data_IF_817979087632
#
_entry.id   IF_817979087632
#
_cell.length_a   1.000
_cell.length_b   1.000
_cell.length_c   1.000
_cell.angle_alpha   90.00
_cell.angle_beta   90.00
_cell.angle_gamma   90.00
#
_symmetry.space_group_name_H-M   'P 1'
#
loop_
_entity.id
_entity.type
_entity.pdbx_description
1 polymer ?
#
# COMPACT_ATOMS: atom_id res chain seq x y z
N UNK A 1 15.28 -4.84 9.47
CA UNK A 1 14.05 -4.14 8.17
C UNK A 1 15.39 -3.63 6.84
N UNK A 2 16.28 -2.71 7.24
CA UNK A 2 17.52 -2.91 5.86
C UNK A 2 18.00 -4.01 4.66
N UNK A 3 18.64 -5.10 5.05
CA UNK A 3 18.64 -6.23 4.14
C UNK A 3 17.17 -6.65 3.61
N UNK A 4 15.89 -6.40 3.77
CA UNK A 4 15.14 -6.87 2.91
C UNK A 4 14.94 -5.62 1.52
N UNK A 5 15.55 -4.66 1.72
CA UNK A 5 14.41 -3.13 1.40
C UNK A 5 15.15 -3.36 -0.27
N UNK A 6 16.32 -4.51 -0.78
CA UNK A 6 16.56 -4.02 -2.16
C UNK A 6 15.45 -5.10 -3.03
N UNK A 7 14.88 -6.17 -1.77
CA UNK A 7 14.25 -6.95 -2.84
C UNK A 7 12.58 -6.30 -3.18
N UNK A 8 12.58 -4.98 -2.01
CA UNK A 8 11.34 -4.49 -2.50
C UNK A 8 11.73 -3.70 -3.08
N UNK A 9 12.83 -2.86 -3.48
CA UNK A 9 13.16 -2.22 -4.44
C UNK A 9 12.79 -2.75 -5.84
N UNK A 10 13.58 -3.91 -6.16
CA UNK A 10 13.57 -4.95 -7.03
C UNK A 10 11.89 -5.07 -7.42
N UNK A 11 11.26 -5.67 -6.71
CA UNK A 11 9.85 -5.45 -7.10
C UNK A 11 9.03 -3.81 -7.21
N UNK A 12 9.42 -3.11 -6.81
CA UNK A 12 8.71 -2.06 -7.29
C UNK A 12 9.20 -1.86 -8.80
N UNK A 13 10.21 -2.34 -9.14
CA UNK A 13 11.16 -1.97 -10.32
C UNK A 13 10.42 -2.92 -11.07
N UNK A 14 9.80 -4.18 -11.38
CA UNK A 14 9.01 -4.87 -12.02
C UNK A 14 7.97 -4.67 -12.20
N UNK A 15 6.76 -4.49 -11.10
CA UNK A 15 5.55 -4.21 -10.63
C UNK A 15 4.79 -3.08 -10.62
N UNK A 16 5.44 -1.43 -10.25
CA UNK A 16 5.11 -0.79 -10.26
C UNK A 16 3.99 -0.08 -11.40
N UNK A 17 4.77 -0.44 -12.91
CA UNK A 17 3.58 -0.10 -14.18
C UNK A 17 2.52 -0.81 -14.23
N UNK A 18 2.55 -1.96 -13.56
CA UNK A 18 1.43 -3.50 -13.67
C UNK A 18 0.68 -3.09 -12.51
N UNK A 19 0.65 -1.78 -11.54
CA UNK A 19 -0.46 -1.61 -10.59
C UNK A 19 0.22 -1.80 -9.61
N UNK A 20 1.52 -2.41 -9.27
CA UNK A 20 1.86 -2.55 -7.38
C UNK A 20 2.45 -1.31 -6.80
N UNK A 21 1.87 -1.10 -5.96
CA UNK A 21 2.02 0.49 -5.06
C UNK A 21 2.85 -0.51 -4.11
N UNK A 22 4.11 0.05 -3.57
CA UNK A 22 4.37 0.07 -1.90
C UNK A 22 4.93 0.99 -1.20
N UNK A 23 4.57 0.86 -0.03
CA UNK A 23 4.22 2.28 1.39
C UNK A 23 5.10 1.41 2.33
N UNK A 24 6.12 2.08 2.15
CA UNK A 24 7.20 1.48 3.83
C UNK A 24 6.82 1.89 4.73
N UNK A 25 6.53 1.70 6.06
CA UNK A 25 6.46 1.93 7.47
C UNK A 25 6.91 2.06 8.37
N UNK A 26 7.69 3.23 8.23
CA UNK A 26 8.80 3.37 9.28
C UNK A 26 8.27 3.38 10.96
N UNK A 27 8.13 2.43 11.28
CA UNK A 27 7.90 2.46 13.04
C UNK A 27 9.01 1.99 13.60
N UNK A 28 9.07 3.57 14.28
CA UNK A 28 10.62 3.92 15.24
C UNK A 28 10.28 2.62 16.35
N UNK A 29 11.20 2.01 16.81
CA UNK A 29 11.14 1.21 17.79
C UNK A 29 11.93 1.52 18.90
N UNK A 30 12.60 2.66 18.48
CA UNK A 30 13.77 3.43 19.42
C UNK A 30 12.99 4.74 19.99
N UNK A 31 13.54 5.69 20.82
CA UNK A 31 13.11 6.30 21.56
C UNK A 31 12.33 7.78 21.09
N UNK A 32 11.67 7.76 19.67
CA UNK A 32 10.97 8.17 18.80
C UNK A 32 12.17 9.35 18.37
N UNK A 33 13.00 8.73 17.71
CA UNK A 33 14.21 9.53 17.60
C UNK A 33 13.92 9.70 15.67
N UNK A 34 13.29 9.25 15.09
CA UNK A 34 12.74 9.45 13.73
C UNK A 34 11.67 9.53 13.60
N UNK A 35 11.43 11.58 13.62
CA UNK A 35 9.99 12.01 13.94
C UNK A 35 9.95 12.52 12.56
N UNK A 36 11.00 12.81 11.24
CA UNK A 36 10.61 13.34 10.12
C UNK A 36 11.52 12.76 9.08
N UNK A 37 11.14 12.67 7.53
CA UNK A 37 12.13 12.30 6.74
C UNK A 37 13.27 13.10 6.35
N UNK A 38 13.69 13.94 6.62
CA UNK A 38 15.03 14.45 6.46
C UNK A 38 15.88 13.41 8.00
N UNK A 39 15.49 13.13 9.09
CA UNK A 39 15.99 12.67 9.83
C UNK A 39 15.92 11.21 9.26
N UNK A 40 14.90 10.12 8.74
CA UNK A 40 15.19 9.04 8.19
C UNK A 40 16.31 9.26 6.91
N UNK A 41 16.16 9.97 6.34
CA UNK A 41 17.15 10.08 4.98
C UNK A 41 18.68 9.80 5.76
N UNK A 42 19.11 11.14 6.82
CA UNK A 42 20.27 10.89 7.19
C UNK A 42 20.64 9.67 8.14
N UNK A 43 19.97 9.14 8.84
CA UNK A 43 20.25 7.63 9.33
C UNK A 43 19.99 6.68 8.50
N UNK A 44 19.78 6.70 7.07
CA UNK A 44 20.02 5.63 6.00
C UNK A 44 21.12 5.69 5.09
N UNK A 45 21.65 6.85 5.00
CA UNK A 45 23.02 7.39 4.15
C UNK A 45 23.77 6.42 4.19
N UNK A 46 24.25 5.65 5.14
CA UNK A 46 25.48 4.70 5.26
C UNK A 46 24.86 3.24 4.61
N UNK A 47 23.64 2.92 5.34
CA UNK A 47 22.82 2.06 4.53
C UNK A 47 22.87 2.13 3.15
N UNK A 48 22.66 3.28 2.47
CA UNK A 48 22.27 3.65 0.87
C UNK A 48 23.75 3.22 0.49
N UNK A 49 24.40 4.02 0.79
CA UNK A 49 26.02 3.81 0.46
C UNK A 49 26.81 2.42 0.39
N UNK A 50 26.02 1.36 1.46
CA UNK A 50 26.99 0.15 1.39
C UNK A 50 25.97 -0.48 0.84
N UNK A 51 25.03 -0.90 1.64
CA UNK A 51 23.89 -2.05 1.61
C UNK A 51 22.98 -1.75 0.41
N UNK A 52 22.75 -0.76 -0.22
CA UNK A 52 21.88 -0.12 -0.99
C UNK A 52 22.35 0.12 -2.36
N UNK A 53 23.88 0.16 -2.38
CA UNK A 53 24.85 0.34 -3.64
C UNK A 53 24.49 2.03 -4.00
N UNK A 54 24.27 2.90 -3.15
CA UNK A 54 23.69 4.46 -3.86
C UNK A 54 22.68 4.40 -3.52
N UNK A 55 21.69 3.23 -4.02
CA UNK A 55 20.03 3.43 -4.66
C UNK A 55 18.98 4.01 -3.43
N UNK A 56 18.21 5.19 -3.66
CA UNK A 56 17.06 5.40 -3.03
C UNK A 56 16.04 4.62 -3.14
N UNK A 57 15.55 4.76 -1.88
CA UNK A 57 13.88 4.21 -1.90
C UNK A 57 12.64 4.93 -2.82
N UNK A 58 12.41 3.78 -3.80
CA UNK A 58 11.44 4.12 -5.14
C UNK A 58 10.23 4.60 -4.55
N UNK A 59 9.79 4.36 -3.54
CA UNK A 59 8.69 4.65 -2.80
C UNK A 59 8.07 5.57 -1.59
N UNK A 60 7.64 6.31 -1.19
CA UNK A 60 7.19 6.88 -0.03
C UNK A 60 7.67 5.88 1.31
N UNK A 61 8.05 6.62 2.33
CA UNK A 61 7.82 6.00 3.68
C UNK A 61 6.82 7.02 3.95
N UNK A 62 6.25 6.46 5.11
CA UNK A 62 5.42 6.88 6.14
C UNK A 62 6.19 6.34 7.59
N UNK A 63 6.17 7.88 8.31
CA UNK A 63 7.13 7.52 9.85
C UNK A 63 5.86 7.55 10.79
N UNK A 64 5.49 6.96 11.93
CA UNK A 64 5.22 6.77 12.96
C UNK A 64 5.66 7.15 14.35
N UNK A 65 4.45 7.66 14.87
CA UNK A 65 5.12 7.87 16.30
C UNK A 65 5.09 7.24 17.49
N UNK A 66 5.58 6.49 18.05
CA UNK A 66 5.54 5.81 19.37
C UNK A 66 4.69 6.48 20.08
N UNK A 67 3.65 5.12 20.12
CA UNK A 67 2.16 5.97 20.87
C UNK A 67 1.69 4.39 21.01
N UNK A 68 2.03 3.63 23.07
CA UNK A 68 1.62 2.34 22.94
C UNK A 68 0.20 2.08 22.80
N UNK A 69 -0.34 1.81 22.23
CA UNK A 69 -2.39 0.67 22.47
C UNK A 69 -1.92 -0.78 22.61
N UNK A 70 -3.01 -1.39 23.17
CA UNK A 70 -3.38 -2.61 23.46
C UNK A 70 -3.62 -3.09 22.04
N UNK A 71 -2.59 -4.78 22.19
CA UNK A 71 -2.62 -5.24 20.91
C UNK A 71 -3.64 -5.30 20.19
N UNK A 72 -4.66 -6.15 20.65
CA UNK A 72 -6.10 -5.95 20.16
C UNK A 72 -6.99 -7.26 21.56
N UNK A 73 -8.38 -7.55 21.17
CA UNK A 73 -8.68 -8.47 21.84
C UNK A 73 -8.06 -10.08 21.83
N UNK A 74 -8.03 -10.36 22.86
CA UNK A 74 -7.26 -11.14 23.20
C UNK A 74 -5.82 -11.49 22.97
N UNK A 75 -5.38 -10.43 22.61
CA UNK A 75 -3.82 -10.90 22.66
C UNK A 75 -2.83 -9.77 23.67
N UNK A 76 -1.96 -10.64 24.45
CA UNK A 76 -1.60 -9.58 25.60
C UNK A 76 -0.43 -8.81 25.14
N UNK A 77 -0.31 -8.04 26.12
CA UNK A 77 0.37 -6.71 25.47
C UNK A 77 0.22 -5.61 24.80
N UNK A 78 1.48 -5.06 24.41
CA UNK A 78 0.88 -3.46 23.71
C UNK A 78 1.61 -2.94 22.23
N UNK A 79 1.30 -3.25 21.45
CA UNK A 79 1.46 -2.73 20.02
C UNK A 79 2.51 -1.45 20.41
N UNK A 80 3.55 -0.76 19.53
CA UNK A 80 4.35 -0.03 19.83
C UNK A 80 3.53 1.46 19.42
N UNK A 81 2.79 1.04 18.20
CA UNK A 81 1.76 2.34 17.88
C UNK A 81 0.16 1.37 17.18
N UNK A 82 -0.66 1.94 17.01
CA UNK A 82 -2.08 2.05 16.30
C UNK A 82 -1.60 1.00 14.85
N UNK A 83 -0.66 1.53 14.12
CA UNK A 83 -0.46 1.07 12.97
C UNK A 83 0.15 -0.67 13.10
N UNK A 84 1.18 -1.07 13.99
CA UNK A 84 1.38 -1.67 14.57
C UNK A 84 0.07 -2.84 15.46
N UNK A 85 -0.74 -1.99 15.73
CA UNK A 85 -2.11 -3.32 15.83
C UNK A 85 -3.23 -3.47 14.89
N UNK A 86 -3.26 -2.30 14.29
CA UNK A 86 -4.30 -2.68 13.49
C UNK A 86 -3.95 -3.66 12.25
N UNK A 87 -2.53 -3.66 11.86
CA UNK A 87 -1.69 -4.51 10.79
C UNK A 87 -1.74 -5.92 11.69
N UNK A 88 -2.03 -5.97 12.72
CA UNK A 88 -1.28 -7.21 13.83
C UNK A 88 -0.06 -7.35 13.16
N UNK A 89 0.99 -6.61 13.09
CA UNK A 89 2.26 -6.69 12.87
C UNK A 89 3.01 -7.32 14.44
N UNK A 90 3.85 -8.23 14.21
CA UNK A 90 4.14 -8.84 15.28
C UNK A 90 6.15 -8.52 15.43
N UNK A 91 6.80 -8.80 14.38
CA UNK A 91 7.73 -8.41 14.12
C UNK A 91 8.50 -7.43 13.01
N UNK A 92 9.84 -7.10 13.22
CA UNK A 92 10.09 -6.28 12.01
C UNK A 92 11.05 -6.71 11.26
N UNK A 93 11.75 -7.34 9.77
CA UNK A 93 10.43 -6.83 8.61
C UNK A 93 9.05 -7.59 8.77
N UNK A 94 8.27 -6.85 8.69
CA UNK A 94 6.64 -7.28 8.06
C UNK A 94 6.43 -7.01 6.94
N UNK A 95 6.03 -7.43 6.06
CA UNK A 95 5.25 -6.76 4.69
C UNK A 95 3.69 -7.48 4.84
N UNK A 96 2.70 -6.53 4.34
CA UNK A 96 1.11 -6.94 4.25
C UNK A 96 1.08 -6.59 2.53
N UNK A 97 0.08 -7.31 2.45
CA UNK A 97 -0.77 -7.58 0.94
C UNK A 97 -1.89 -6.88 1.25
N UNK A 98 -2.08 -5.80 0.41
CA UNK A 98 -3.46 -4.95 0.83
C UNK A 98 -4.30 -5.36 -1.17
N UNK A 99 -5.05 -5.96 -1.07
CA UNK A 99 -6.21 -6.18 -2.54
C UNK A 99 -6.30 -4.58 -2.85
N UNK A 100 -6.61 -4.32 -4.46
CA UNK A 100 -7.34 -3.18 -4.82
C UNK A 100 -8.51 -3.12 -4.03
N UNK A 101 -9.47 -3.71 -3.38
CA UNK A 101 -10.46 -3.42 -2.74
C UNK A 101 -10.31 -2.87 -1.28
N UNK A 102 -8.69 -2.76 -0.94
CA UNK A 102 -8.44 -2.34 0.15
C UNK A 102 -8.67 -3.37 1.44
N UNK A 103 -8.65 -4.86 1.04
CA UNK A 103 -8.61 -5.43 2.09
C UNK A 103 -7.10 -6.18 2.25
N UNK A 104 -6.73 -6.58 3.38
CA UNK A 104 -5.76 -7.11 3.85
C UNK A 104 -5.60 -8.21 3.91
N UNK A 105 -5.35 -9.15 3.10
CA UNK A 105 -5.16 -10.19 2.33
C UNK A 105 -4.54 -11.48 3.41
N UNK A 106 -3.43 -11.13 3.70
CA UNK A 106 -2.07 -11.57 4.32
C UNK A 106 -0.79 -10.84 4.71
N UNK A 107 0.16 -11.07 5.52
CA UNK A 107 1.51 -10.95 5.77
C UNK A 107 2.07 -11.49 4.88
N UNK A 108 3.49 -10.82 4.22
CA UNK A 108 3.88 -11.11 3.10
C UNK A 108 5.32 -11.17 3.64
N UNK A 109 5.97 -12.71 2.64
CA UNK A 109 7.50 -12.77 2.50
C UNK A 109 8.05 -13.07 1.35
N UNK A 110 8.21 -11.67 0.86
CA UNK A 110 9.65 -11.68 -0.52
C UNK A 110 10.55 -13.59 -0.94
N UNK A 111 10.55 -13.77 0.73
CA UNK A 111 11.60 -15.15 0.38
C UNK A 111 10.20 -16.15 -0.07
N UNK A 112 8.72 -16.34 0.06
CA UNK A 112 8.28 -17.36 0.16
C UNK A 112 7.87 -17.27 -1.47
N UNK A 113 7.91 -18.36 -2.23
CA UNK A 113 7.75 -18.41 -3.64
C UNK A 113 6.10 -18.24 -3.86
N UNK A 114 5.02 -19.33 -2.55
CA UNK A 114 3.77 -19.06 -2.64
C UNK A 114 2.81 -17.14 -2.31
N UNK A 115 3.68 -16.56 -2.10
CA UNK A 115 3.59 -14.96 -1.63
C UNK A 115 3.68 -13.98 -2.59
N UNK A 116 4.64 -14.64 -3.28
CA UNK A 116 4.86 -14.25 -4.82
C UNK A 116 3.82 -14.70 -5.83
N UNK A 117 4.09 -15.70 -6.09
CA UNK A 117 2.57 -16.56 -6.62
C UNK A 117 1.19 -15.40 -6.33
N UNK A 118 1.04 -15.24 -5.14
CA UNK A 118 -0.16 -14.36 -4.83
C UNK A 118 -0.13 -13.09 -5.25
N UNK A 119 0.80 -12.29 -4.73
CA UNK A 119 1.15 -11.08 -5.41
C UNK A 119 0.95 -10.54 -7.19
N UNK A 120 1.54 -11.72 -7.59
CA UNK A 120 1.85 -11.75 -9.15
C UNK A 120 0.22 -11.86 -9.60
N UNK A 121 -0.96 -13.08 -8.87
CA UNK A 121 -1.96 -13.13 -9.58
C UNK A 121 -3.09 -11.69 -9.10
N UNK A 122 -3.14 -10.93 -7.72
CA UNK A 122 -3.42 -9.95 -7.68
C UNK A 122 -3.08 -8.99 -8.28
N UNK A 123 -1.85 -9.02 -9.00
CA UNK A 123 -1.90 -7.92 -9.87
C UNK A 123 -2.19 -8.63 -11.28
N UNK A 124 -1.99 -9.27 -12.10
CA UNK A 124 -2.98 -9.97 -12.92
C UNK A 124 -4.24 -9.40 -13.24
N UNK A 125 -5.30 -10.20 -11.81
CA UNK A 125 -6.82 -9.57 -12.20
C UNK A 125 -6.53 -8.07 -11.99
N UNK A 126 -5.63 -7.33 -11.80
CA UNK A 126 -5.44 -6.46 -11.89
C UNK A 126 -5.61 -5.49 -13.03
N UNK A 127 -5.18 -5.87 -14.05
CA UNK A 127 -4.86 -5.93 -15.66
C UNK A 127 -6.20 -5.83 -16.25
N UNK A 128 -6.82 -6.77 -15.54
CA UNK A 128 -8.28 -7.21 -16.47
C UNK A 128 -9.22 -6.63 -16.29
N UNK A 129 -9.28 -5.98 -15.29
CA UNK A 129 -10.86 -5.08 -15.24
C UNK A 129 -10.94 -3.88 -15.52
N UNK A 130 -9.74 -3.33 -16.62
CA UNK A 130 -9.78 -2.04 -17.22
C UNK A 130 -10.18 -2.16 -18.67
N UNK A 131 -11.98 -2.46 -18.73
CA UNK A 131 -12.53 -1.67 -20.10
C UNK A 131 -13.97 -1.84 -19.44
N UNK A 132 -14.45 -0.92 -18.96
CA UNK A 132 -16.03 -0.71 -18.70
C UNK A 132 -16.47 -0.27 -20.23
N UNK A 133 -17.07 -1.25 -20.65
CA UNK A 133 -18.28 -1.60 -21.94
C UNK A 133 -18.88 -0.17 -21.29
N UNK A 134 -18.78 0.84 -23.00
CA UNK A 134 -19.42 1.52 -23.18
C UNK A 134 -21.29 0.71 -23.33
N UNK A 135 -21.78 1.21 -22.78
CA UNK A 135 -23.14 0.76 -22.77
C UNK A 135 -23.79 1.69 -23.68
N UNK A 136 -23.67 1.77 -25.40
CA UNK A 136 -24.47 2.74 -26.41
C UNK A 136 -26.18 2.39 -25.89
N UNK A 137 -26.60 3.72 -25.18
CA UNK A 137 -28.13 3.82 -25.05
C UNK A 137 -28.07 4.50 -26.16
N UNK A 138 -28.55 3.65 -27.11
CA UNK A 138 -29.18 4.01 -28.49
C UNK A 138 -30.73 4.14 -27.78
N UNK A 139 -30.79 5.66 -27.39
CA UNK A 139 -32.49 5.74 -27.32
C UNK A 139 -33.20 7.67 -28.04
N UNK A 140 -33.54 7.48 -28.70
CA UNK A 140 -34.05 8.79 -29.60
C UNK A 140 -34.55 9.11 -28.93
N UNK A 141 -34.72 10.63 -28.62
CA UNK A 141 -35.84 10.95 -27.95
C UNK A 141 -36.56 11.78 -28.93
N UNK A 142 -37.82 11.55 -29.68
CA UNK A 142 -38.60 11.85 -30.14
C UNK A 142 -38.91 13.51 -29.27
N UNK A 143 -38.66 14.78 -30.05
CA UNK A 143 -39.28 16.15 -29.12
C UNK A 143 -40.75 15.83 -29.43
N UNK A 144 -41.75 15.95 -29.44
CA UNK A 144 -43.10 16.75 -29.09
C UNK A 144 -43.44 17.41 -28.56
N UNK A 145 -43.37 18.42 -29.47
CA UNK A 145 -44.03 20.10 -29.48
C UNK A 145 -45.77 19.70 -29.40
N UNK A 146 -46.25 20.38 -28.48
CA UNK A 146 -47.42 20.76 -28.39
C UNK A 146 -47.98 21.84 -27.71
N UNK A 147 -48.05 23.57 -28.01
CA UNK A 147 -48.19 24.51 -27.89
C UNK A 147 -49.98 24.24 -27.77
N UNK A 148 -50.36 25.53 -27.43
CA UNK A 148 -51.94 26.10 -27.33
C UNK A 148 -52.57 25.47 -25.67
N UNK A 149 -53.10 26.05 -25.16
CA UNK A 149 -53.53 27.42 -24.49
C UNK A 149 -54.50 27.73 -23.20
N UNK A 150 -54.81 28.79 -22.43
CA UNK A 150 -55.13 28.89 -21.14
C UNK A 150 -56.49 29.46 -20.96
N UNK A 151 -56.71 29.09 -19.77
CA UNK A 151 -58.17 29.57 -18.65
C UNK A 151 -58.98 28.24 -18.69
N UNK A 152 -59.71 28.56 -17.72
CA UNK A 152 -59.85 29.33 -16.42
C UNK A 152 -59.61 29.25 -14.99
#
# INVERSE_FOLDING_TARGET
CVASMPAMMKLHDEYSKQGLRIIAVHVDSDDGKVVSPTELDRRIERVKKGLWKGRDLPFPVAITKVKKVPYGPGVDGEAINKVVADYGVMFFPTGVIINRRGEVVKNFSHHDPADLALLESLIAEAGSEEKPAVQKTSGTRRIRTSSLLPNR
#
